data_IF_682965181130
#
_entry.id   IF_682965181130
#
_cell.length_a   1.000
_cell.length_b   1.000
_cell.length_c   1.000
_cell.angle_alpha   90.00
_cell.angle_beta   90.00
_cell.angle_gamma   90.00
#
_symmetry.space_group_name_H-M   'P 1'
#
loop_
_entity.id
_entity.type
_entity.pdbx_description
1 polymer ?
#
# COMPACT_ATOMS: atom_id res chain seq x y z
N UNK A 1 -17.53 -0.96 8.03
CA UNK A 1 -16.11 -1.49 7.42
C UNK A 1 -15.94 -0.99 6.03
N UNK A 2 -15.27 -0.63 5.54
CA UNK A 2 -15.38 0.25 3.90
C UNK A 2 -13.92 -0.62 3.41
N UNK A 3 -14.27 -1.65 2.29
CA UNK A 3 -12.81 -2.28 1.98
C UNK A 3 -12.69 -2.02 0.27
N UNK A 4 -11.46 -1.76 -0.36
CA UNK A 4 -11.17 -2.21 -1.49
C UNK A 4 -10.21 -2.81 -1.60
N UNK A 5 -10.40 -3.21 -3.01
CA UNK A 5 -9.14 -4.56 -3.23
C UNK A 5 -9.49 -4.67 -4.63
N UNK A 6 -7.96 -4.90 -4.96
CA UNK A 6 -7.48 -5.20 -6.56
C UNK A 6 -6.19 -6.70 -6.53
N UNK A 7 -6.60 -7.28 -7.68
CA UNK A 7 -5.31 -8.23 -7.45
C UNK A 7 -5.34 -8.55 -9.14
N UNK A 8 -4.04 -8.67 -9.59
CA UNK A 8 -3.69 -9.23 -10.74
C UNK A 8 -2.65 -10.16 -10.97
N UNK A 9 -2.10 -10.51 -12.09
CA UNK A 9 -0.56 -11.14 -12.37
C UNK A 9 -0.08 -10.11 -12.79
N UNK A 10 1.57 -10.65 -12.05
CA UNK A 10 2.75 -9.52 -12.83
C UNK A 10 3.76 -10.78 -13.10
N UNK A 11 4.08 -10.16 -14.68
CA UNK A 11 5.32 -10.86 -15.68
C UNK A 11 6.30 -11.06 -14.54
N UNK A 12 6.87 -11.05 -13.17
CA UNK A 12 7.75 -11.43 -12.82
C UNK A 12 7.76 -12.32 -11.61
N UNK A 13 8.86 -13.21 -11.47
CA UNK A 13 8.84 -14.24 -10.02
C UNK A 13 8.39 -13.50 -8.64
N UNK A 14 8.24 -14.69 -8.06
CA UNK A 14 7.82 -13.82 -6.64
C UNK A 14 8.95 -13.41 -6.03
N UNK A 15 10.08 -13.73 -5.96
CA UNK A 15 11.22 -13.55 -5.03
C UNK A 15 11.48 -11.82 -5.39
N UNK A 16 11.51 -11.57 -6.66
CA UNK A 16 12.20 -10.70 -7.44
C UNK A 16 10.76 -8.95 -7.06
N UNK A 17 9.41 -9.64 -7.35
CA UNK A 17 8.48 -9.04 -6.79
C UNK A 17 9.05 -8.45 -5.23
N UNK A 18 8.85 -10.09 -4.26
CA UNK A 18 8.98 -9.56 -2.30
C UNK A 18 10.60 -9.00 -2.33
N UNK A 19 11.40 -8.86 -3.13
CA UNK A 19 12.67 -8.14 -2.53
C UNK A 19 12.40 -6.66 -3.05
N UNK A 20 11.48 -6.37 -3.34
CA UNK A 20 11.66 -5.13 -3.93
C UNK A 20 10.09 -4.37 -2.91
N UNK A 21 9.08 -5.22 -2.72
CA UNK A 21 8.08 -4.49 -1.59
C UNK A 21 8.30 -4.93 -0.44
N UNK A 22 9.09 -5.66 0.04
CA UNK A 22 9.16 -6.03 1.24
C UNK A 22 9.96 -5.47 2.62
N UNK A 23 10.48 -4.32 2.25
CA UNK A 23 10.53 -3.05 3.13
C UNK A 23 9.77 -2.24 2.77
N UNK A 24 8.94 -2.21 3.84
CA UNK A 24 8.13 -0.92 3.37
C UNK A 24 7.87 0.46 3.63
N UNK A 25 9.17 0.69 3.61
CA UNK A 25 9.43 1.95 3.54
C UNK A 25 10.12 2.52 2.15
N UNK A 26 10.09 1.34 0.85
CA UNK A 26 10.42 1.63 -0.13
C UNK A 26 9.87 2.14 -1.20
N UNK A 27 8.73 2.44 -0.77
CA UNK A 27 7.46 3.32 -1.86
C UNK A 27 8.09 4.07 -2.58
N UNK A 28 8.89 4.86 -2.36
CA UNK A 28 9.85 6.22 -3.26
C UNK A 28 9.88 5.67 -4.70
N UNK A 29 10.57 4.19 -4.79
CA UNK A 29 11.48 3.23 -5.52
C UNK A 29 10.34 3.04 -6.47
N UNK A 30 9.04 2.28 -6.10
CA UNK A 30 7.66 2.10 -6.84
C UNK A 30 6.52 2.59 -7.16
N UNK A 31 5.86 3.33 -6.19
CA UNK A 31 4.73 4.25 -6.22
C UNK A 31 4.91 5.56 -6.52
N UNK A 32 4.48 5.33 -8.20
CA UNK A 32 4.38 7.02 -8.53
C UNK A 32 3.88 7.71 -7.67
N UNK A 33 3.66 8.65 -7.39
CA UNK A 33 3.85 10.26 -6.83
C UNK A 33 3.89 10.27 -5.09
N UNK A 34 4.81 9.03 -4.76
CA UNK A 34 5.69 9.16 -3.94
C UNK A 34 7.18 9.57 -3.41
N UNK A 35 7.42 10.75 -3.65
CA UNK A 35 8.25 11.48 -3.40
C UNK A 35 9.35 11.06 -2.59
N UNK A 36 9.30 10.70 -1.17
CA UNK A 36 10.20 11.12 0.07
C UNK A 36 9.14 9.73 1.00
N UNK A 37 10.47 9.31 1.37
CA UNK A 37 9.78 8.10 2.81
C UNK A 37 10.99 7.48 3.64
N UNK A 38 10.77 7.94 4.98
CA UNK A 38 11.23 8.50 6.15
C UNK A 38 11.05 7.12 7.47
N UNK A 39 11.90 5.81 7.45
CA UNK A 39 11.67 5.47 9.03
C UNK A 39 11.84 6.52 10.35
N UNK A 40 10.84 6.37 11.50
CA UNK A 40 10.98 7.53 12.33
C UNK A 40 11.91 7.21 13.58
N UNK A 41 11.91 5.86 13.93
CA UNK A 41 12.17 5.29 14.79
C UNK A 41 13.50 4.18 15.09
N UNK A 42 14.16 4.31 13.97
CA UNK A 42 15.50 3.73 13.98
C UNK A 42 15.22 1.93 13.46
N UNK A 43 14.10 1.64 13.03
CA UNK A 43 13.67 0.54 12.84
C UNK A 43 14.24 -0.03 11.73
N UNK A 44 14.11 -1.29 10.64
CA UNK A 44 14.24 -1.73 10.05
C UNK A 44 12.86 -1.94 8.86
N UNK A 45 13.01 -1.78 7.40
CA UNK A 45 11.31 -1.05 7.16
C UNK A 45 10.69 -2.84 6.97
N UNK A 46 11.34 -4.13 7.40
CA UNK A 46 10.34 -5.55 8.05
C UNK A 46 10.32 -5.55 9.52
N UNK A 47 10.90 -4.61 10.01
CA UNK A 47 10.50 -5.04 11.24
C UNK A 47 9.27 -4.00 11.60
N UNK A 48 8.33 -5.33 12.83
CA UNK A 48 7.06 -5.05 13.10
C UNK A 48 6.57 -3.98 13.89
N UNK A 49 6.10 -2.76 13.77
CA UNK A 49 6.23 -1.49 14.73
C UNK A 49 7.12 -0.29 14.52
N UNK A 50 7.86 -0.66 12.95
CA UNK A 50 8.53 0.49 12.21
C UNK A 50 7.15 1.29 12.30
N UNK A 51 7.82 2.60 12.34
CA UNK A 51 7.00 3.55 11.99
C UNK A 51 7.45 4.37 10.76
N UNK A 52 7.06 4.56 9.48
CA UNK A 52 6.98 5.67 8.00
C UNK A 52 6.51 6.69 7.87
N UNK A 53 7.21 7.83 7.57
CA UNK A 53 6.14 9.03 6.97
C UNK A 53 6.76 9.12 5.28
N UNK A 54 5.26 9.55 4.47
CA UNK A 54 5.93 9.18 3.51
C UNK A 54 5.43 10.02 2.86
N UNK A 55 5.37 11.00 1.68
CA UNK A 55 4.78 12.40 1.09
C UNK A 55 4.07 11.60 -0.21
N UNK A 56 3.05 11.95 -0.63
CA UNK A 56 1.98 10.95 -1.48
C UNK A 56 1.59 12.29 -2.18
N UNK A 57 1.77 12.49 -3.49
CA UNK A 57 1.00 13.59 -4.38
C UNK A 57 0.63 14.91 -3.27
N UNK A 58 1.74 15.01 -2.84
CA UNK A 58 2.02 16.38 -1.45
C UNK A 58 1.63 16.36 -0.49
N UNK A 59 1.25 15.31 -0.29
CA UNK A 59 0.70 15.02 1.58
C UNK A 59 1.32 13.94 2.24
N UNK A 60 1.83 14.40 3.39
CA UNK A 60 2.29 13.80 4.56
C UNK A 60 1.25 12.33 4.98
N UNK A 61 1.71 11.07 5.22
CA UNK A 61 1.20 10.19 5.63
C UNK A 61 2.31 9.73 6.46
N UNK A 62 1.46 8.61 7.71
CA UNK A 62 2.22 7.75 8.74
C UNK A 62 1.92 6.98 8.97
N UNK A 63 2.26 6.24 8.90
CA UNK A 63 1.66 4.35 8.91
C UNK A 63 2.88 4.07 9.64
N UNK A 64 2.73 2.53 10.71
CA UNK A 64 3.04 1.79 11.24
C UNK A 64 2.88 0.15 10.47
N UNK A 65 4.11 -0.49 10.58
CA UNK A 65 4.17 -1.60 10.12
C UNK A 65 3.56 -2.67 11.22
N UNK A 66 2.30 -3.12 10.16
CA UNK A 66 1.17 -4.15 11.82
C UNK A 66 1.16 -5.12 11.77
N UNK A 67 1.92 -5.96 10.32
CA UNK A 67 2.64 -7.58 9.86
C UNK A 67 3.19 -7.61 8.76
N UNK A 68 4.34 -8.57 9.01
CA UNK A 68 5.47 -8.38 7.80
C UNK A 68 5.48 -10.65 8.10
N UNK A 69 5.54 -11.10 6.81
CA UNK A 69 6.32 -12.47 6.79
C UNK A 69 6.56 -12.45 5.57
N UNK A 70 8.34 -13.31 5.61
CA UNK A 70 9.11 -13.46 4.85
C UNK A 70 8.59 -14.28 4.07
N UNK A 71 8.21 -15.62 4.89
CA UNK A 71 7.42 -16.72 4.39
C UNK A 71 6.21 -16.58 3.52
N UNK A 72 5.18 -16.14 4.31
CA UNK A 72 3.79 -15.67 3.51
C UNK A 72 3.88 -15.01 2.63
N UNK A 73 5.27 -13.76 2.38
CA UNK A 73 5.14 -13.09 1.42
C UNK A 73 3.79 -12.22 1.30
N UNK A 74 3.93 -11.74 2.29
CA UNK A 74 2.93 -10.58 2.94
C UNK A 74 3.05 -8.99 3.70
N UNK A 75 2.49 -8.17 3.48
CA UNK A 75 2.90 -7.26 5.03
C UNK A 75 1.32 -6.51 5.18
N UNK A 76 1.25 -5.79 6.17
CA UNK A 76 0.34 -5.24 6.38
C UNK A 76 0.78 -3.69 7.09
N UNK A 77 0.53 -2.70 6.46
CA UNK A 77 0.85 -1.19 7.05
C UNK A 77 -0.55 -0.87 7.87
N UNK A 78 -0.20 -0.31 8.81
CA UNK A 78 -1.77 0.62 10.04
C UNK A 78 -1.64 2.02 9.90
N UNK A 79 -2.67 2.78 9.24
CA UNK A 79 -2.66 4.35 9.53
C UNK A 79 -2.88 4.60 10.71
N UNK A 80 -1.50 5.96 11.37
CA UNK A 80 -1.29 6.03 12.81
C UNK A 80 -1.97 7.62 12.72
N UNK A 81 -2.25 8.49 11.70
CA UNK A 81 -2.87 9.67 11.69
C UNK A 81 -4.07 9.26 10.90
N UNK A 82 -5.03 10.28 10.89
CA UNK A 82 -6.29 10.91 9.75
C UNK A 82 -5.84 10.70 8.71
N UNK A 83 -6.39 10.29 7.20
CA UNK A 83 -5.84 10.42 6.30
C UNK A 83 -5.95 11.82 5.75
N UNK A 84 -4.50 12.26 4.92
CA UNK A 84 -4.82 13.68 5.17
C UNK A 84 -5.60 14.23 3.63
N UNK A 85 -6.23 13.12 2.63
CA UNK A 85 -5.97 13.34 1.88
C UNK A 85 -8.16 13.98 1.40
N UNK A 86 -8.15 15.51 0.57
CA UNK A 86 -9.18 15.35 -0.16
C UNK A 86 -10.03 14.39 -0.93
N UNK A 87 -10.56 13.75 0.25
CA UNK A 87 -11.46 12.62 -0.84
C UNK A 87 -12.32 12.67 -1.63
N UNK A 88 -12.68 14.44 -1.90
CA UNK A 88 -14.27 15.04 -2.55
C UNK A 88 -15.32 14.32 -1.38
N UNK A 89 -15.14 13.61 -0.38
CA UNK A 89 -16.36 13.88 0.84
C UNK A 89 -16.47 15.47 1.47
N UNK A 90 -17.58 15.71 1.87
CA UNK A 90 -18.01 16.82 2.73
C UNK A 90 -16.65 17.84 2.97
N UNK A 91 -16.16 18.51 2.62
CA UNK A 91 -15.36 19.41 3.85
C UNK A 91 -15.52 19.10 5.38
N UNK A 92 -16.96 19.09 5.89
CA UNK A 92 -16.96 18.64 7.31
C UNK A 92 -16.96 17.01 7.79
N UNK A 93 -16.54 16.35 7.04
CA UNK A 93 -16.77 14.62 7.02
C UNK A 93 -15.47 14.45 7.20
N UNK A 94 -15.45 14.05 8.39
CA UNK A 94 -14.10 13.18 8.95
C UNK A 94 -13.12 12.41 8.51
N UNK A 95 -11.68 12.25 8.62
CA UNK A 95 -11.26 11.54 7.79
C UNK A 95 -11.25 10.26 8.50
N UNK A 96 -10.92 9.15 7.30
CA UNK A 96 -10.75 7.90 8.44
C UNK A 96 -9.55 8.27 9.55
N UNK A 97 -10.23 7.91 10.15
CA UNK A 97 -8.74 7.22 11.57
C UNK A 97 -8.21 6.36 11.30
N UNK A 98 -8.71 5.21 10.96
CA UNK A 98 -7.89 3.93 11.15
C UNK A 98 -8.42 3.06 9.58
N UNK A 99 -7.24 2.75 9.37
CA UNK A 99 -7.30 2.27 8.17
C UNK A 99 -5.96 1.25 8.11
N UNK A 100 -6.24 0.03 6.93
CA UNK A 100 -5.20 -0.70 7.13
C UNK A 100 -5.09 -1.19 5.46
N UNK A 101 -4.27 -1.28 5.31
CA UNK A 101 -3.56 -2.07 3.73
C UNK A 101 -2.58 -3.37 3.95
N UNK A 102 -3.08 -4.07 2.92
CA UNK A 102 -1.97 -5.57 3.15
C UNK A 102 -1.78 -5.84 1.59
N UNK A 103 -0.68 -6.30 1.39
CA UNK A 103 -0.17 -6.59 0.45
C UNK A 103 0.39 -8.17 0.15
N UNK A 104 -0.46 -8.94 -0.62
CA UNK A 104 -0.12 -10.41 -0.75
C UNK A 104 0.47 -11.05 -1.47
N UNK A 105 1.39 -11.55 -2.28
CA UNK A 105 2.00 -12.07 -3.21
C UNK A 105 1.87 -14.16 -2.85
N UNK A 106 1.87 -14.51 -3.84
CA UNK A 106 1.52 -15.93 -4.47
C UNK A 106 1.85 -15.87 -5.50
N UNK A 107 2.47 -17.50 -5.57
CA UNK A 107 3.28 -17.37 -6.86
C UNK A 107 1.79 -17.96 -8.11
N UNK A 108 2.42 -17.73 -9.35
CA UNK A 108 2.05 -18.57 -10.35
C UNK A 108 3.01 -18.92 -11.28
N UNK A 109 2.93 -20.55 -10.95
CA UNK A 109 3.95 -21.33 -11.07
C UNK A 109 3.82 -21.56 -12.48
N UNK A 110 3.07 -21.89 -13.26
CA UNK A 110 2.94 -21.46 -14.74
C UNK A 110 3.74 -20.24 -15.17
N UNK A 111 4.95 -20.20 -15.91
CA UNK A 111 5.23 -18.58 -16.63
C UNK A 111 5.99 -17.94 -15.44
N UNK A 112 6.67 -18.68 -13.98
CA UNK A 112 6.82 -17.79 -13.48
C UNK A 112 6.75 -16.65 -13.03
N UNK A 113 5.71 -16.07 -12.69
CA UNK A 113 4.59 -15.14 -12.36
C UNK A 113 4.11 -15.19 -10.84
N UNK A 114 4.10 -13.70 -10.25
CA UNK A 114 3.37 -13.55 -9.03
C UNK A 114 2.08 -12.84 -9.37
N UNK A 115 1.00 -13.56 -8.90
CA UNK A 115 -0.23 -12.84 -7.91
C UNK A 115 -0.17 -12.29 -6.74
N UNK A 116 -0.85 -11.13 -7.21
CA UNK A 116 -0.21 -9.51 -6.17
C UNK A 116 -1.60 -9.42 -5.56
N UNK A 117 -2.18 -9.72 -4.49
CA UNK A 117 -3.66 -8.54 -4.00
C UNK A 117 -3.02 -7.88 -2.94
N UNK A 118 -3.61 -6.51 -3.32
CA UNK A 118 -4.00 -5.50 -2.43
C UNK A 118 -5.13 -4.74 -1.58
N UNK A 119 -5.11 -5.25 -0.58
CA UNK A 119 -6.73 -4.93 0.07
C UNK A 119 -6.48 -3.34 1.06
N UNK A 120 -7.04 -2.72 0.84
CA UNK A 120 -7.52 -1.45 2.02
C UNK A 120 -8.68 -1.69 2.83
N UNK A 121 -8.61 -1.66 3.85
CA UNK A 121 -10.04 -1.52 4.57
C UNK A 121 -9.81 -0.32 5.55
N UNK A 122 -11.12 0.28 5.46
CA UNK A 122 -11.14 2.12 6.49
C UNK A 122 -12.47 1.96 7.20
N UNK A 123 -12.32 2.50 8.39
CA UNK A 123 -13.33 2.92 9.23
C UNK A 123 -13.71 4.36 9.22
N UNK A 124 -15.17 4.28 8.11
CA UNK A 124 -15.39 5.54 7.78
C UNK A 124 -16.76 6.06 8.12
N UNK A 125 -17.22 7.02 7.99
CA UNK A 125 -18.64 6.99 8.10
C UNK A 125 -19.82 6.66 7.52
N UNK A 126 -20.63 5.88 7.44
CA UNK A 126 -21.54 5.50 6.86
C UNK A 126 -21.93 6.15 5.19
N UNK A 127 -22.27 7.23 4.96
CA UNK A 127 -22.45 8.02 4.07
C UNK A 127 -21.16 8.36 3.16
N UNK A 128 -20.00 8.47 3.70
CA UNK A 128 -18.81 8.78 3.21
C UNK A 128 -17.84 7.27 2.48
N UNK A 129 -18.91 5.94 2.69
CA UNK A 129 -18.05 4.91 2.79
C UNK A 129 -17.79 4.84 0.67
N UNK A 130 -18.75 5.15 -0.11
CA UNK A 130 -18.68 4.64 -1.09
C UNK A 130 -17.31 5.52 -1.93
N UNK A 131 -17.25 6.75 -1.18
CA UNK A 131 -16.21 7.70 -1.81
C UNK A 131 -15.01 7.62 -1.50
N UNK A 132 -14.70 6.92 -0.44
CA UNK A 132 -13.83 6.39 0.09
C UNK A 132 -13.00 4.95 -0.54
N UNK A 133 -14.33 4.68 -0.59
CA UNK A 133 -13.68 2.79 -1.50
C UNK A 133 -13.82 3.30 -3.04
N UNK A 134 -14.31 4.19 -3.78
CA UNK A 134 -14.17 4.69 -5.09
C UNK A 134 -12.78 5.25 -5.29
N UNK A 135 -12.49 6.07 -4.30
CA UNK A 135 -11.17 6.54 -4.44
C UNK A 135 -9.51 5.79 -4.44
N UNK A 136 -9.80 5.08 -3.41
CA UNK A 136 -9.03 3.45 -3.42
C UNK A 136 -9.22 2.61 -3.91
N UNK A 137 -9.77 1.67 -4.98
CA UNK A 137 -10.48 1.32 -6.24
C UNK A 137 -9.91 1.84 -7.31
N UNK A 138 -9.58 3.19 -7.28
CA UNK A 138 -8.74 4.04 -8.47
C UNK A 138 -7.56 3.90 -8.06
N UNK A 139 -6.74 3.95 -6.74
CA UNK A 139 -5.66 4.42 -6.40
C UNK A 139 -4.54 3.03 -6.69
N UNK A 140 -5.01 1.72 -6.12
CA UNK A 140 -4.60 0.77 -6.17
C UNK A 140 -4.21 0.07 -7.57
N UNK A 141 -5.15 0.02 -8.19
CA UNK A 141 -4.01 -0.77 -9.76
C UNK A 141 -2.90 0.93 -10.11
N UNK A 142 -3.50 1.98 -9.43
CA UNK A 142 -2.38 2.97 -10.48
C UNK A 142 -1.06 2.15 -9.37
N UNK A 143 -0.88 1.99 -8.04
CA UNK A 143 -0.03 1.68 -7.65
C UNK A 143 1.01 0.59 -7.89
N UNK A 144 -0.37 -0.35 -8.29
CA UNK A 144 -0.05 -2.08 -8.65
C UNK A 144 0.76 -1.67 -10.42
N UNK A 145 0.09 -1.06 -11.59
CA UNK A 145 0.97 -0.37 -12.35
C UNK A 145 1.92 0.03 -12.59
N UNK A 146 3.01 1.14 -11.32
CA UNK A 146 3.38 1.70 -11.03
C UNK A 146 4.58 0.64 -10.61
N UNK A 147 4.02 -0.12 -9.82
CA UNK A 147 5.32 -1.75 -9.68
C UNK A 147 5.66 -2.24 -10.46
N UNK A 148 4.51 -2.95 -11.62
CA UNK A 148 4.92 -3.33 -12.92
C UNK A 148 5.76 -2.75 -13.93
N UNK A 149 5.53 -1.27 -13.99
CA UNK A 149 6.64 -0.16 -14.81
C UNK A 149 7.97 -0.68 -14.02
N UNK A 150 8.27 -0.08 -12.46
CA UNK A 150 9.46 -0.34 -12.11
C UNK A 150 10.07 -1.65 -12.48
N UNK A 151 9.00 -2.86 -12.35
CA UNK A 151 10.09 -4.18 -12.44
C UNK A 151 10.48 -4.47 -13.79
N UNK A 152 9.60 -3.58 -14.77
CA UNK A 152 9.84 -3.55 -15.57
C UNK A 152 11.23 -3.64 -16.30
N UNK A 153 11.86 -2.73 -16.18
CA UNK A 153 12.97 -1.22 -15.93
C UNK A 153 14.08 -2.00 -14.97
N UNK A 154 13.74 -2.82 -14.35
CA UNK A 154 14.92 -3.90 -13.59
C UNK A 154 15.05 -4.96 -14.16
N UNK A 155 14.86 -5.82 -15.50
CA UNK A 155 15.08 -7.00 -15.88
C UNK A 155 15.90 -6.79 -16.86
#
# INVERSE_FOLDING_TARGET
>A
MTTAYYSTVLNHPLETVWTLIRDFNNYPAYIDGVTESVIEDDKSGDEIGAVRRFCYLGNWVRQRLAGHSDEGHSLTYAGIEPLPFPSGASPDAPAPTRYQGTMHLLPVVEGDRTFIEWTVTLDTAPQDAERWRTLFQSWIPDWTHSLERTLGLRT
#
